data_IF_960824007107
#
_entry.id   IF_960824007107
#
_cell.length_a   1.000
_cell.length_b   1.000
_cell.length_c   1.000
_cell.angle_alpha   90.00
_cell.angle_beta   90.00
_cell.angle_gamma   90.00
#
_symmetry.space_group_name_H-M   'P 1'
#
loop_
_entity.id
_entity.type
_entity.pdbx_description
1 polymer ?
#
# COMPACT_ATOMS: atom_id res chain seq x y z
N UNK A 1 -3.49 47.72 -1.53
CA UNK A 1 -2.68 46.96 -0.44
C UNK A 1 -4.26 46.05 0.21
N UNK A 2 -5.04 47.28 0.79
CA UNK A 2 -6.05 46.34 1.50
C UNK A 2 -6.81 44.99 0.57
N UNK A 3 -7.16 45.01 -0.58
CA UNK A 3 -7.41 44.26 -1.57
C UNK A 3 -7.07 42.82 -2.05
N UNK A 4 -4.99 42.62 -1.59
CA UNK A 4 -4.68 41.47 -1.95
C UNK A 4 -4.50 41.22 -0.53
N UNK A 5 -4.08 41.75 0.78
CA UNK A 5 -4.75 40.82 1.80
C UNK A 5 -5.82 40.23 1.90
N UNK A 6 -6.91 40.91 1.67
CA UNK A 6 -8.36 40.12 1.37
C UNK A 6 -8.40 38.56 0.80
N UNK A 7 -7.04 38.54 -0.90
CA UNK A 7 -7.15 37.44 -1.47
C UNK A 7 -6.05 36.61 -1.01
N UNK A 8 -5.07 37.24 -0.27
CA UNK A 8 -4.82 35.56 0.74
C UNK A 8 -5.31 35.10 1.42
N UNK A 9 -5.95 35.96 2.80
CA UNK A 9 -7.21 35.00 3.15
C UNK A 9 -8.01 34.40 3.05
N UNK A 10 -8.42 34.72 2.17
CA UNK A 10 -9.11 33.50 1.33
C UNK A 10 -9.09 32.25 0.79
N UNK A 11 -7.73 32.49 0.19
CA UNK A 11 -6.85 31.33 -0.40
C UNK A 11 -6.38 30.18 1.08
N UNK A 12 -5.54 30.84 2.35
CA UNK A 12 -5.85 30.20 3.45
C UNK A 12 -6.51 29.51 4.30
N UNK A 13 -8.02 30.20 4.37
CA UNK A 13 -9.06 29.36 4.98
C UNK A 13 -9.15 28.09 4.46
N UNK A 14 -9.35 27.31 2.59
CA UNK A 14 -9.74 26.29 2.70
C UNK A 14 -8.41 25.15 3.32
N UNK A 15 -7.64 25.77 2.46
CA UNK A 15 -6.23 24.80 3.27
C UNK A 15 -5.98 24.63 4.61
N UNK A 16 -6.44 25.44 5.94
CA UNK A 16 -6.09 24.84 6.92
C UNK A 16 -7.61 24.11 7.63
N UNK A 17 -8.55 24.30 6.95
CA UNK A 17 -10.03 23.25 7.15
C UNK A 17 -9.16 22.22 7.12
N UNK A 18 -8.60 21.35 5.80
CA UNK A 18 -8.29 20.52 5.14
C UNK A 18 -7.33 19.55 6.03
N UNK A 19 -6.35 20.64 6.50
CA UNK A 19 -5.21 20.22 7.59
C UNK A 19 -6.06 19.82 8.83
N UNK A 20 -6.98 20.14 9.42
CA UNK A 20 -7.39 20.24 10.58
C UNK A 20 -8.37 18.74 10.54
N UNK A 21 -9.06 18.41 8.84
CA UNK A 21 -9.59 17.12 8.46
C UNK A 21 -8.80 16.29 8.73
N UNK A 22 -8.04 16.23 8.16
CA UNK A 22 -6.55 15.30 8.42
C UNK A 22 -5.97 15.12 9.64
N UNK A 23 -5.73 15.67 10.18
CA UNK A 23 -4.95 15.78 11.36
C UNK A 23 -6.51 15.24 12.95
N UNK A 24 -7.59 15.52 12.17
CA UNK A 24 -8.87 14.45 13.33
C UNK A 24 -9.14 13.07 13.22
N UNK A 25 -9.01 12.99 11.40
CA UNK A 25 -8.85 11.45 10.73
C UNK A 25 -7.80 10.61 11.78
N UNK A 26 -6.58 11.25 11.53
CA UNK A 26 -5.75 10.49 12.21
C UNK A 26 -5.82 9.86 13.45
N UNK A 27 -5.95 10.76 14.18
CA UNK A 27 -6.33 11.05 16.08
C UNK A 27 -7.19 10.18 16.18
N UNK A 28 -8.52 10.22 15.09
CA UNK A 28 -9.57 8.73 15.31
C UNK A 28 -9.06 7.62 14.83
N UNK A 29 -8.21 7.16 14.18
CA UNK A 29 -7.36 5.96 14.06
C UNK A 29 -6.80 5.75 14.86
N UNK A 30 -5.56 6.51 15.43
CA UNK A 30 -5.32 6.33 16.41
C UNK A 30 -5.92 5.48 17.65
N UNK A 31 -6.84 6.47 17.75
CA UNK A 31 -7.85 5.89 19.04
C UNK A 31 -8.67 4.91 18.86
N UNK A 32 -8.91 4.69 17.90
CA UNK A 32 -9.85 3.18 17.18
C UNK A 32 -8.68 1.56 16.92
N UNK A 33 -7.41 2.13 16.23
CA UNK A 33 -7.16 0.93 15.79
C UNK A 33 -4.66 0.91 16.43
N UNK A 34 -4.65 1.99 16.95
CA UNK A 34 -3.05 1.92 17.52
C UNK A 34 -3.35 1.55 19.71
N UNK A 35 -3.02 0.61 19.77
CA UNK A 35 -3.42 -0.02 21.10
C UNK A 35 -1.50 1.17 21.95
N UNK A 36 -1.79 1.53 23.06
CA UNK A 36 -0.60 2.18 23.57
C UNK A 36 0.94 1.78 23.85
N UNK A 37 0.63 0.07 23.61
CA UNK A 37 1.49 -0.42 23.62
C UNK A 37 3.07 0.07 22.23
N UNK A 38 1.69 0.42 21.29
CA UNK A 38 2.36 0.64 19.52
C UNK A 38 1.87 -0.04 18.75
N UNK A 39 1.06 -1.27 19.16
CA UNK A 39 0.30 -2.18 18.09
C UNK A 39 -0.64 -1.68 17.37
N UNK A 40 -0.72 -2.01 16.19
CA UNK A 40 -2.00 -1.69 15.28
C UNK A 40 -2.62 -3.13 15.31
N UNK A 41 -3.87 -2.79 15.69
CA UNK A 41 -4.88 -3.83 15.81
C UNK A 41 -5.74 -3.87 14.08
N UNK A 42 -5.89 -5.11 14.15
CA UNK A 42 -7.11 -5.50 13.28
C UNK A 42 -8.22 -6.20 13.48
N UNK A 43 -8.73 -5.04 13.76
CA UNK A 43 -10.16 -5.57 14.50
C UNK A 43 -11.53 -5.75 13.76
N UNK A 44 -11.18 -6.29 12.12
CA UNK A 44 -12.23 -6.97 10.96
C UNK A 44 -11.69 -8.33 11.14
N UNK A 45 -10.47 -8.66 11.48
CA UNK A 45 -9.80 -9.95 11.28
C UNK A 45 -9.33 -10.83 12.80
N UNK A 46 -9.92 -10.44 13.89
CA UNK A 46 -9.97 -10.92 15.26
C UNK A 46 -8.60 -10.84 16.15
N UNK A 47 -8.66 -9.39 15.71
CA UNK A 47 -7.54 -8.37 16.98
C UNK A 47 -6.19 -8.70 16.47
N UNK A 48 -5.85 -9.59 15.54
CA UNK A 48 -4.23 -10.00 14.77
C UNK A 48 -3.94 -8.55 14.95
N UNK A 49 -2.39 -8.48 14.30
CA UNK A 49 -1.49 -7.57 13.49
C UNK A 49 -0.31 -8.19 13.00
N UNK A 50 -0.56 -7.22 12.00
CA UNK A 50 0.58 -7.87 10.87
C UNK A 50 1.11 -6.64 10.46
N UNK A 51 2.67 -7.05 9.50
CA UNK A 51 3.47 -6.09 9.23
C UNK A 51 3.15 -5.46 8.09
N UNK A 52 2.10 -5.44 7.76
CA UNK A 52 1.39 -4.36 6.42
C UNK A 52 0.94 -3.14 7.07
N UNK A 53 0.66 -3.78 8.43
CA UNK A 53 -0.45 -3.16 9.07
C UNK A 53 0.36 -1.92 10.17
N UNK A 54 1.09 -2.44 10.87
CA UNK A 54 2.67 -1.37 11.27
C UNK A 54 3.13 -0.46 10.26
N UNK A 55 3.63 -1.36 8.80
CA UNK A 55 3.80 -0.15 7.66
C UNK A 55 3.09 1.15 7.76
N UNK A 56 2.04 0.51 7.56
CA UNK A 56 0.94 1.40 7.75
C UNK A 56 0.52 2.92 8.65
N UNK A 57 0.62 2.02 9.96
CA UNK A 57 0.82 2.74 11.00
C UNK A 57 1.73 3.67 11.11
N UNK A 58 3.04 3.61 11.18
CA UNK A 58 4.20 4.09 10.72
C UNK A 58 4.61 5.36 9.71
N UNK A 59 3.84 4.45 8.33
CA UNK A 59 3.91 5.90 7.65
C UNK A 59 3.19 6.95 7.65
N UNK A 60 1.98 6.79 8.61
CA UNK A 60 0.68 7.64 8.66
C UNK A 60 1.42 8.48 9.47
N UNK A 61 1.94 7.98 10.87
CA UNK A 61 2.71 8.78 11.71
C UNK A 61 3.69 9.76 11.45
N UNK A 62 4.52 9.37 10.19
CA UNK A 62 6.00 10.24 9.44
C UNK A 62 4.83 11.19 8.74
N UNK A 63 4.08 11.09 8.05
CA UNK A 63 3.18 11.70 7.19
C UNK A 63 2.43 12.99 8.30
N UNK A 64 1.62 12.47 9.93
CA UNK A 64 1.19 13.91 10.03
C UNK A 64 2.73 14.15 11.00
N UNK A 65 3.41 14.11 11.03
CA UNK A 65 4.50 14.55 12.03
C UNK A 65 4.42 13.64 13.58
N UNK A 66 3.84 12.63 13.90
CA UNK A 66 3.62 12.07 15.46
C UNK A 66 4.89 10.72 15.67
N UNK A 67 5.87 11.85 15.78
CA UNK A 67 7.16 11.25 16.22
C UNK A 67 7.12 10.27 17.45
N UNK A 68 5.89 10.73 18.00
CA UNK A 68 5.88 9.92 19.74
C UNK A 68 5.02 8.71 19.02
N UNK A 69 3.84 8.38 18.37
CA UNK A 69 3.66 7.47 17.96
C UNK A 69 4.74 6.65 17.00
N UNK A 70 4.75 7.13 15.93
CA UNK A 70 5.90 6.26 15.25
C UNK A 70 6.77 5.74 15.91
N UNK A 71 7.58 6.63 17.18
CA UNK A 71 8.78 5.38 17.59
C UNK A 71 7.87 3.98 18.69
N UNK A 72 7.04 4.42 18.81
CA UNK A 72 6.23 3.35 19.51
C UNK A 72 5.70 2.31 18.56
N UNK A 73 5.16 2.13 17.20
CA UNK A 73 5.36 1.70 16.36
C UNK A 73 6.05 0.58 16.23
N UNK A 74 7.55 1.87 15.66
CA UNK A 74 8.28 1.05 15.49
C UNK A 74 9.21 0.17 16.32
N UNK A 75 9.19 0.54 17.39
CA UNK A 75 9.54 -0.14 18.92
C UNK A 75 9.05 -1.47 19.06
N UNK A 76 7.45 -1.71 18.96
CA UNK A 76 6.77 -2.39 18.83
C UNK A 76 7.03 -3.92 17.96
N UNK A 77 7.34 -2.98 16.77
CA UNK A 77 7.31 -4.36 15.47
C UNK A 77 8.69 -4.51 15.53
N UNK A 78 9.91 -3.83 15.91
CA UNK A 78 11.52 -4.80 15.88
C UNK A 78 11.08 -5.85 17.24
N UNK A 79 10.21 -5.13 18.12
CA UNK A 79 10.26 -6.31 18.83
C UNK A 79 9.45 -7.87 18.56
N UNK A 80 8.24 -7.84 18.28
CA UNK A 80 7.61 -8.72 18.70
C UNK A 80 7.34 -9.03 16.74
N UNK A 81 7.61 -8.67 15.79
CA UNK A 81 7.88 -9.19 14.17
C UNK A 81 8.75 -9.55 13.69
N UNK A 82 9.92 -8.57 13.80
CA UNK A 82 11.28 -9.01 13.27
C UNK A 82 11.61 -10.32 13.57
N UNK A 83 12.75 -10.88 12.25
CA UNK A 83 12.90 -12.29 12.48
C UNK A 83 14.26 -12.11 12.71
N UNK A 84 14.64 -13.56 13.64
CA UNK A 84 16.05 -13.47 14.15
C UNK A 84 17.17 -13.59 12.72
N UNK A 85 16.93 -14.81 11.93
CA UNK A 85 17.51 -14.71 10.73
C UNK A 85 17.86 -14.06 9.54
N UNK A 86 16.85 -12.92 8.97
CA UNK A 86 17.00 -11.83 8.15
C UNK A 86 16.04 -10.58 8.46
N UNK A 87 16.63 -9.07 8.34
CA UNK A 87 15.84 -8.00 8.75
C UNK A 87 14.80 -7.88 7.78
N UNK A 88 13.67 -8.72 7.97
CA UNK A 88 12.68 -8.91 7.51
C UNK A 88 11.29 -8.98 8.59
N UNK A 89 9.88 -8.86 8.80
CA UNK A 89 9.30 -9.39 9.81
C UNK A 89 8.50 -10.21 9.06
N UNK A 90 7.96 -11.35 10.49
CA UNK A 90 6.79 -12.01 10.44
C UNK A 90 5.62 -11.34 9.96
N UNK A 91 4.38 -11.89 9.32
CA UNK A 91 3.23 -11.31 8.57
C UNK A 91 2.62 -11.03 9.98
N UNK A 92 2.42 -11.68 10.67
CA UNK A 92 1.41 -11.92 11.56
C UNK A 92 1.60 -11.82 13.76
N UNK A 93 0.84 -11.40 14.09
CA UNK A 93 1.39 -11.40 15.25
C UNK A 93 -0.12 -11.73 15.75
N UNK A 94 -0.83 -12.67 16.45
CA UNK A 94 -1.96 -13.12 17.24
C UNK A 94 -1.85 -13.05 18.67
N UNK A 95 -2.41 -12.38 19.11
CA UNK A 95 -2.06 -12.02 21.02
C UNK A 95 -3.26 -13.54 21.82
N UNK A 96 -4.07 -14.23 20.65
CA UNK A 96 -5.01 -15.11 21.27
C UNK A 96 -3.64 -16.72 21.37
N UNK A 97 -2.46 -16.59 20.74
CA UNK A 97 -1.49 -17.66 20.52
C UNK A 97 -0.44 -17.48 20.84
N UNK A 98 -0.60 -16.49 21.71
CA UNK A 98 0.52 -16.33 23.11
C UNK A 98 1.66 -15.55 22.75
N UNK A 99 1.27 -14.77 21.58
CA UNK A 99 2.15 -13.35 21.07
C UNK A 99 3.03 -14.15 20.42
N UNK A 100 3.36 -15.17 20.22
CA UNK A 100 4.45 -15.79 19.01
C UNK A 100 3.57 -16.12 17.71
N UNK A 101 4.52 -15.57 16.70
CA UNK A 101 3.86 -16.07 15.22
C UNK A 101 3.74 -17.09 15.08
N UNK A 102 2.52 -17.89 14.55
CA UNK A 102 2.20 -19.05 14.60
C UNK A 102 2.53 -19.19 13.16
N UNK A 103 3.03 -18.52 12.27
CA UNK A 103 3.58 -18.64 11.09
C UNK A 103 4.87 -17.15 10.74
N UNK A 104 6.14 -18.35 10.88
CA UNK A 104 7.04 -17.66 10.63
C UNK A 104 7.60 -16.77 9.60
N UNK A 105 6.46 -16.86 8.38
CA UNK A 105 6.75 -16.26 6.74
C UNK A 105 7.06 -14.67 7.08
N UNK A 106 7.42 -14.22 6.41
CA UNK A 106 7.50 -12.47 5.99
C UNK A 106 6.18 -12.25 4.90
N UNK A 107 5.34 -10.91 5.10
CA UNK A 107 4.86 -10.32 3.87
C UNK A 107 5.51 -9.67 3.39
N UNK A 108 6.12 -9.51 2.36
CA UNK A 108 6.42 -8.45 1.19
C UNK A 108 6.39 -7.11 1.88
N UNK A 109 4.78 -6.80 1.25
CA UNK A 109 4.23 -5.38 1.64
C UNK A 109 4.61 -4.61 3.15
N UNK A 110 4.20 -5.82 3.67
CA UNK A 110 4.17 -5.02 5.18
C UNK A 110 6.18 -5.13 5.02
N UNK A 111 7.09 -5.55 4.82
CA UNK A 111 8.45 -5.01 4.94
C UNK A 111 8.48 -4.05 3.77
N UNK A 112 8.08 -3.62 2.69
CA UNK A 112 8.41 -2.59 2.21
C UNK A 112 7.52 -0.94 2.71
N UNK A 113 6.39 -1.56 3.38
CA UNK A 113 6.20 -0.35 3.98
C UNK A 113 6.54 0.49 5.13
N UNK A 114 7.56 -0.39 6.09
CA UNK A 114 8.15 -0.37 7.36
C UNK A 114 9.31 -0.04 7.04
N UNK A 115 10.15 -0.31 5.43
CA UNK A 115 11.47 0.54 5.43
C UNK A 115 11.17 1.92 4.46
N UNK A 116 9.74 2.11 3.75
CA UNK A 116 9.74 3.31 3.22
C UNK A 116 9.39 4.29 4.55
N UNK A 117 8.30 4.12 5.38
CA UNK A 117 8.14 4.96 6.77
C UNK A 117 9.64 5.09 7.33
N UNK A 118 10.45 4.12 7.53
CA UNK A 118 11.74 4.50 7.87
C UNK A 118 12.77 5.14 7.60
N UNK A 119 12.66 5.11 5.89
CA UNK A 119 13.24 6.24 5.37
C UNK A 119 12.89 7.54 5.50
N UNK A 120 11.77 7.48 5.17
CA UNK A 120 11.16 9.29 5.08
C UNK A 120 11.31 9.83 6.73
N UNK A 121 10.94 8.74 7.94
CA UNK A 121 11.09 9.13 9.10
C UNK A 121 12.57 9.70 9.25
N UNK A 122 14.02 9.24 8.77
CA UNK A 122 15.24 9.08 8.94
C UNK A 122 15.09 10.79 8.31
N UNK A 123 14.57 10.86 6.94
CA UNK A 123 14.44 12.60 6.32
C UNK A 123 14.24 13.74 7.20
N UNK A 124 12.44 13.14 7.72
CA UNK A 124 11.87 14.34 8.07
C UNK A 124 12.58 14.56 9.51
N UNK A 125 12.68 13.94 10.59
CA UNK A 125 13.31 14.13 11.82
C UNK A 125 14.83 13.57 12.12
N UNK A 126 15.68 13.97 10.71
CA UNK A 126 17.01 13.77 10.90
C UNK A 126 17.58 12.76 11.95
N UNK A 127 17.27 11.24 11.81
CA UNK A 127 17.44 10.61 12.59
C UNK A 127 18.09 8.89 11.82
N UNK A 128 19.57 9.08 12.21
CA UNK A 128 20.23 8.21 11.27
C UNK A 128 20.28 6.64 11.33
N UNK A 129 19.86 6.45 12.69
CA UNK A 129 18.73 4.98 12.97
C UNK A 129 18.08 4.63 11.78
N UNK A 130 16.94 5.35 11.96
CA UNK A 130 16.01 4.99 10.97
C UNK A 130 16.55 4.46 9.43
N UNK A 131 17.61 6.21 9.02
CA UNK A 131 18.23 5.53 7.85
C UNK A 131 18.84 4.01 7.41
N UNK A 132 19.29 3.51 8.81
CA UNK A 132 20.14 2.52 8.71
C UNK A 132 19.51 1.41 8.56
N UNK A 133 18.54 1.22 9.44
CA UNK A 133 17.55 0.39 9.49
C UNK A 133 16.82 -0.22 8.16
N UNK A 134 15.97 1.41 7.38
CA UNK A 134 15.73 1.14 6.21
C UNK A 134 16.64 0.53 5.38
N UNK A 135 17.97 0.86 5.43
CA UNK A 135 18.70 0.25 4.62
C UNK A 135 18.99 -0.82 4.58
N UNK A 136 19.08 -1.40 5.65
CA UNK A 136 19.32 -3.03 5.88
C UNK A 136 17.82 -3.77 5.78
N UNK A 137 16.54 -3.32 5.68
CA UNK A 137 15.27 -4.38 5.21
C UNK A 137 15.40 -3.90 3.93
N UNK A 138 15.44 -2.85 3.19
CA UNK A 138 15.66 -2.63 1.70
C UNK A 138 16.65 -3.83 1.06
N UNK A 139 17.67 -3.97 1.65
CA UNK A 139 19.11 -4.83 1.27
C UNK A 139 18.61 -6.24 0.97
N UNK A 140 17.86 -6.57 2.99
CA UNK A 140 17.22 -8.06 3.03
C UNK A 140 16.29 -8.05 1.68
N UNK A 141 15.40 -7.25 1.37
CA UNK A 141 14.13 -7.44 0.60
C UNK A 141 14.75 -7.70 -1.08
N UNK A 142 15.88 -6.72 -1.30
CA UNK A 142 16.60 -6.86 -2.72
C UNK A 142 17.32 -8.47 -2.65
N UNK A 143 17.87 -8.82 -2.19
CA UNK A 143 18.74 -10.33 -1.76
C UNK A 143 17.61 -11.51 -1.79
N UNK A 144 16.72 -11.64 -1.28
CA UNK A 144 16.05 -12.51 -0.79
C UNK A 144 14.42 -12.48 -1.55
N UNK A 145 13.79 -11.40 -1.89
CA UNK A 145 12.47 -11.42 -2.23
C UNK A 145 12.56 -11.00 -3.62
N UNK A 146 13.84 -10.54 -4.30
CA UNK A 146 13.86 -10.12 -6.04
C UNK A 146 13.88 -11.10 -6.80
N UNK A 147 13.37 -11.82 -7.01
CA UNK A 147 13.77 -12.95 -8.48
C UNK A 147 13.05 -12.87 -9.69
N UNK A 148 13.97 -13.84 -10.77
CA UNK A 148 13.46 -13.25 -12.27
C UNK A 148 12.75 -14.56 -12.64
N UNK A 149 11.84 -14.48 -12.90
CA UNK A 149 10.94 -15.45 -13.99
C UNK A 149 10.17 -14.77 -15.15
N UNK A 150 10.15 -15.77 -16.05
CA UNK A 150 10.07 -15.16 -17.70
C UNK A 150 10.78 -14.20 -18.21
N UNK A 151 12.15 -13.64 -17.66
CA UNK A 151 13.17 -12.77 -18.12
C UNK A 151 12.66 -11.64 -17.32
N UNK A 152 11.58 -11.45 -16.61
CA UNK A 152 11.21 -10.30 -15.92
C UNK A 152 11.76 -10.73 -14.24
N UNK A 153 12.18 -8.92 -13.32
CA UNK A 153 12.56 -9.47 -11.86
C UNK A 153 10.73 -8.83 -11.48
N UNK A 154 10.46 -9.45 -10.46
CA UNK A 154 9.50 -9.66 -9.43
C UNK A 154 9.85 -9.70 -8.73
N UNK A 155 8.71 -9.55 -7.27
CA UNK A 155 9.20 -9.40 -5.79
C UNK A 155 7.94 -11.03 -5.46
N UNK A 156 8.98 -11.89 -4.93
CA UNK A 156 8.00 -12.67 -4.13
C UNK A 156 7.26 -12.24 -2.93
N UNK A 157 5.87 -12.68 -2.52
CA UNK A 157 5.14 -12.19 -1.54
C UNK A 157 5.55 -12.34 -0.24
N UNK A 158 6.31 -13.47 -0.19
CA UNK A 158 7.49 -14.20 0.84
C UNK A 158 8.48 -14.58 0.83
N UNK A 159 9.28 -15.19 1.79
CA UNK A 159 10.32 -15.48 1.94
C UNK A 159 9.61 -17.65 1.36
N UNK A 160 8.59 -18.03 1.48
CA UNK A 160 8.50 -19.23 1.97
C UNK A 160 6.87 -19.75 1.12
N UNK A 161 7.02 -20.38 0.35
CA UNK A 161 5.76 -20.79 -0.68
C UNK A 161 5.49 -20.34 -1.90
N UNK A 162 6.32 -19.39 -2.10
CA UNK A 162 5.94 -18.34 -3.42
C UNK A 162 6.88 -18.64 -4.74
N UNK A 163 7.65 -19.47 -4.42
CA UNK A 163 8.69 -19.77 -5.50
C UNK A 163 8.14 -21.62 -6.05
N UNK A 164 7.80 -21.57 -6.81
CA UNK A 164 7.36 -22.92 -7.69
C UNK A 164 8.42 -23.32 -8.62
N UNK A 165 8.37 -24.96 -8.70
CA UNK A 165 9.19 -25.31 -9.40
C UNK A 165 9.63 -24.57 -10.92
N UNK A 166 8.11 -24.00 -11.70
CA UNK A 166 8.87 -23.52 -12.96
C UNK A 166 7.38 -21.45 -13.04
N UNK A 167 7.10 -21.48 -11.98
CA UNK A 167 6.27 -19.95 -11.99
C UNK A 167 6.86 -19.77 -10.35
N UNK A 168 6.03 -18.61 -10.40
CA UNK A 168 5.62 -17.65 -9.09
C UNK A 168 4.59 -17.36 -9.19
N UNK A 169 4.01 -17.40 -7.75
CA UNK A 169 3.03 -16.66 -6.63
C UNK A 169 3.03 -15.05 -7.03
N UNK A 170 2.59 -14.32 -7.08
CA UNK A 170 2.64 -13.32 -7.54
C UNK A 170 1.51 -12.51 -6.58
N UNK A 171 1.19 -11.57 -5.94
CA UNK A 171 0.37 -10.56 -5.26
C UNK A 171 0.66 -9.07 -6.08
N UNK A 172 -0.49 -8.64 -7.60
CA UNK A 172 -0.15 -7.58 -7.47
C UNK A 172 -0.27 -6.37 -6.94
N UNK A 173 -0.93 -6.37 -5.46
CA UNK A 173 -0.78 -5.54 -4.61
C UNK A 173 -0.04 -5.26 -3.80
N UNK A 174 1.50 -6.13 -4.06
CA UNK A 174 2.52 -6.10 -3.36
C UNK A 174 4.05 -5.28 -3.89
N UNK A 175 3.05 -4.79 -5.00
CA UNK A 175 3.81 -3.79 -6.20
C UNK A 175 3.66 -2.11 -5.56
N UNK A 176 4.33 -2.16 -4.64
CA UNK A 176 4.36 -0.85 -3.88
C UNK A 176 4.99 0.82 -4.49
N UNK A 177 4.16 1.06 -5.86
CA UNK A 177 5.14 1.39 -6.48
C UNK A 177 6.35 2.66 -6.25
N UNK A 178 5.16 3.82 -5.25
CA UNK A 178 5.48 4.95 -4.87
C UNK A 178 7.21 4.89 -3.57
N UNK A 179 6.77 3.66 -2.82
CA UNK A 179 8.14 3.05 -2.10
C UNK A 179 9.61 2.74 -3.05
N UNK A 180 9.08 2.08 -4.03
CA UNK A 180 10.38 1.73 -4.62
C UNK A 180 10.82 2.52 -5.90
N UNK A 181 9.77 3.62 -6.14
CA UNK A 181 10.52 5.04 -6.68
C UNK A 181 11.35 5.36 -5.97
N UNK A 182 11.03 5.45 -4.86
CA UNK A 182 11.83 6.53 -3.66
C UNK A 182 13.24 5.46 -3.24
N UNK A 183 13.09 4.45 -3.29
CA UNK A 183 14.59 3.54 -3.19
C UNK A 183 15.09 3.33 -4.15
N UNK A 184 14.48 3.52 -5.87
CA UNK A 184 15.47 3.92 -6.89
C UNK A 184 16.14 4.82 -6.79
N UNK A 185 15.90 5.88 -6.28
CA UNK A 185 16.17 7.43 -5.87
C UNK A 185 17.57 7.27 -4.82
N UNK A 186 17.12 6.55 -3.86
CA UNK A 186 18.28 6.78 -2.75
C UNK A 186 19.15 5.32 -3.32
N UNK A 187 19.39 3.93 -3.84
CA UNK A 187 20.22 3.13 -4.26
C UNK A 187 19.67 3.05 -5.92
N UNK A 188 20.46 4.00 -6.80
CA UNK A 188 20.43 3.62 -8.51
C UNK A 188 21.26 2.38 -8.33
N UNK A 189 22.42 1.76 -7.68
CA UNK A 189 22.87 0.58 -7.98
C UNK A 189 22.08 -1.04 -8.06
N UNK A 190 21.16 -0.41 -7.00
CA UNK A 190 19.87 -1.13 -6.64
C UNK A 190 19.58 -1.72 -7.69
N UNK A 191 18.12 -2.72 -7.54
CA UNK A 191 17.25 -3.84 -8.38
C UNK A 191 16.15 -2.74 -8.52
N UNK A 192 15.80 -1.75 -7.98
CA UNK A 192 14.68 -1.17 -7.67
C UNK A 192 14.16 -0.44 -9.26
N UNK A 193 15.12 -0.51 -10.71
CA UNK A 193 14.29 0.31 -11.33
C UNK A 193 14.29 -0.65 -12.28
N UNK A 194 14.74 -1.56 -12.65
CA UNK A 194 14.61 -2.98 -13.14
C UNK A 194 13.35 -3.51 -12.39
N UNK A 195 12.89 -3.72 -11.54
CA UNK A 195 11.78 -4.19 -10.67
C UNK A 195 10.28 -3.22 -11.11
N UNK A 196 10.53 -1.74 -10.89
CA UNK A 196 9.61 -0.76 -11.37
C UNK A 196 9.14 -1.24 -13.17
N UNK A 197 10.32 -0.94 -13.98
CA UNK A 197 9.92 -1.57 -14.86
C UNK A 197 9.28 -2.72 -15.39
N UNK A 198 9.88 -3.56 -15.12
CA UNK A 198 9.22 -5.21 -15.19
C UNK A 198 7.80 -5.13 -14.22
N UNK A 199 7.84 -4.87 -13.01
CA UNK A 199 6.49 -4.64 -12.41
C UNK A 199 5.16 -4.03 -12.87
N UNK A 200 5.64 -2.85 -13.78
CA UNK A 200 4.75 -2.18 -14.81
C UNK A 200 4.11 -3.20 -15.93
N UNK A 201 5.22 -4.22 -16.41
CA UNK A 201 4.40 -5.10 -17.50
C UNK A 201 3.72 -6.01 -17.18
N UNK A 202 4.48 -6.53 -15.59
CA UNK A 202 3.32 -7.42 -15.20
C UNK A 202 1.56 -6.96 -14.39
N UNK A 203 1.83 -5.63 -14.01
CA UNK A 203 0.77 -4.85 -14.13
C UNK A 203 -0.58 -4.82 -14.89
N UNK A 204 0.40 -4.45 -16.10
CA UNK A 204 -0.28 -4.21 -17.59
C UNK A 204 -0.96 -5.96 -17.90
N UNK A 205 0.16 -6.85 -17.84
CA UNK A 205 -0.41 -8.28 -18.29
C UNK A 205 -1.14 -8.88 -16.88
N UNK A 206 -1.37 -8.68 -16.06
CA UNK A 206 -2.48 -9.49 -15.23
C UNK A 206 -3.84 -8.40 -15.13
N UNK A 207 -4.29 -7.91 -16.34
CA UNK A 207 -5.80 -7.72 -16.00
C UNK A 207 -6.61 -8.50 -17.23
N UNK A 208 -7.23 -9.74 -16.27
CA UNK A 208 -8.21 -10.18 -16.76
C UNK A 208 -9.72 -9.98 -16.92
N UNK A 209 -10.22 -10.87 -17.75
CA UNK A 209 -11.80 -10.70 -18.35
C UNK A 209 -12.01 -9.51 -19.08
N UNK A 210 -13.16 -9.25 -19.49
CA UNK A 210 -13.86 -8.24 -20.12
C UNK A 210 -13.80 -6.86 -19.45
N UNK A 211 -13.19 -6.92 -18.21
CA UNK A 211 -13.14 -5.43 -17.47
C UNK A 211 -11.67 -5.15 -17.72
N UNK A 212 -10.54 -6.14 -18.08
CA UNK A 212 -9.45 -6.29 -17.32
C UNK A 212 -9.00 -5.62 -16.09
N UNK A 213 -9.51 -6.65 -15.17
CA UNK A 213 -9.15 -6.52 -13.98
C UNK A 213 -8.19 -7.10 -13.42
N UNK A 214 -7.20 -6.76 -12.62
CA UNK A 214 -6.12 -7.58 -12.23
C UNK A 214 -6.78 -8.45 -10.97
N UNK A 215 -6.38 -9.49 -10.58
CA UNK A 215 -7.15 -10.57 -9.52
C UNK A 215 -5.51 -10.23 -8.44
N UNK A 216 -6.40 -10.73 -7.32
CA UNK A 216 -5.68 -10.47 -5.89
C UNK A 216 -4.44 -11.51 -5.95
N UNK A 217 -4.66 -12.84 -6.46
CA UNK A 217 -3.62 -13.43 -7.24
C UNK A 217 -2.76 -14.06 -8.22
N UNK A 218 -2.08 -13.81 -8.72
CA UNK A 218 -1.69 -14.14 -9.96
C UNK A 218 -0.38 -15.23 -9.73
N UNK A 219 -0.69 -16.00 -10.88
CA UNK A 219 0.94 -17.23 -11.05
C UNK A 219 1.37 -16.68 -11.88
N UNK A 220 2.97 -15.74 -12.55
CA UNK A 220 3.78 -15.86 -13.35
C UNK A 220 4.09 -17.10 -13.87
N UNK A 221 4.78 -17.55 -15.15
CA UNK A 221 5.21 -18.70 -15.33
C UNK A 221 6.61 -18.22 -15.84
N UNK A 222 7.64 -19.80 -16.57
CA UNK A 222 8.39 -19.74 -16.77
C UNK A 222 8.67 -18.82 -18.29
N UNK A 223 7.70 -18.75 -18.94
CA UNK A 223 7.63 -18.52 -20.49
C UNK A 223 7.04 -16.83 -19.91
N UNK A 224 7.09 -16.22 -18.55
CA UNK A 224 6.34 -14.78 -18.48
C UNK A 224 5.18 -14.65 -18.40
N UNK A 225 4.36 -15.56 -19.21
CA UNK A 225 2.50 -15.63 -19.08
C UNK A 225 2.18 -15.73 -17.79
N UNK A 226 0.72 -14.36 -17.40
CA UNK A 226 0.50 -14.08 -16.29
C UNK A 226 -0.93 -14.86 -16.15
N UNK A 227 -1.27 -15.48 -15.23
CA UNK A 227 -2.56 -16.08 -14.96
C UNK A 227 -3.17 -15.43 -13.49
N UNK A 228 -4.53 -15.66 -13.56
CA UNK A 228 -4.81 -15.74 -12.15
C UNK A 228 -4.49 -17.00 -11.19
N UNK A 229 -4.06 -17.40 -10.28
CA UNK A 229 -3.45 -18.20 -9.36
C UNK A 229 -4.85 -19.23 -9.38
N UNK A 230 -4.37 -20.31 -9.86
CA UNK A 230 -5.60 -21.53 -9.76
C UNK A 230 -6.21 -22.30 -8.58
N UNK A 231 -5.50 -22.19 -7.37
CA UNK A 231 -5.46 -22.51 -6.40
C UNK A 231 -6.40 -21.66 -5.65
N UNK A 232 -6.44 -20.14 -5.77
CA UNK A 232 -7.81 -19.41 -5.38
C UNK A 232 -8.53 -18.77 -5.87
N UNK A 233 -10.02 -18.30 -5.50
CA UNK A 233 -10.74 -17.57 -6.54
C UNK A 233 -10.45 -16.40 -7.15
N UNK A 234 -10.72 -15.98 -9.02
CA UNK A 234 -10.11 -15.54 -9.61
C UNK A 234 -10.28 -13.83 -9.41
N UNK A 235 -10.49 -13.00 -8.07
CA UNK A 235 -10.79 -11.82 -7.57
C UNK A 235 -10.25 -11.12 -7.65
N UNK A 236 -10.76 -9.82 -8.60
CA UNK A 236 -10.44 -8.55 -8.28
C UNK A 236 -11.40 -8.08 -7.00
N UNK A 237 -10.84 -8.02 -5.41
CA UNK A 237 -11.21 -7.81 -4.44
C UNK A 237 -9.79 -7.08 -3.18
N UNK A 238 -10.13 -7.62 -2.18
CA UNK A 238 -9.33 -7.06 -1.59
C UNK A 238 -7.74 -6.84 -1.09
N UNK A 239 -7.05 -7.46 -1.91
CA UNK A 239 -5.67 -7.43 -1.86
C UNK A 239 -5.90 -6.47 -3.50
N UNK A 240 -6.32 -7.01 -4.97
CA UNK A 240 -6.19 -5.85 -5.60
C UNK A 240 -7.15 -4.71 -5.97
N UNK A 241 -7.36 -4.41 -4.76
CA UNK A 241 -8.09 -2.86 -4.63
C UNK A 241 -6.81 -1.73 -4.32
N UNK A 242 -5.91 -2.45 -3.88
CA UNK A 242 -4.40 -1.32 -3.27
C UNK A 242 -3.58 -1.39 -4.81
N UNK A 243 -3.68 -2.39 -6.06
CA UNK A 243 -2.75 -2.11 -6.66
C UNK A 243 -3.28 -0.92 -7.63
N UNK A 244 -4.35 -0.91 -8.14
CA UNK A 244 -3.93 0.44 -8.82
C UNK A 244 -4.29 2.24 -7.54
N UNK A 245 -4.22 1.93 -6.52
CA UNK A 245 -4.00 2.93 -5.63
C UNK A 245 -2.42 3.63 -5.74
N UNK A 246 -1.50 2.40 -5.75
CA UNK A 246 -0.27 2.50 -5.42
C UNK A 246 0.82 3.16 -7.02
N UNK A 247 -0.31 2.32 -8.00
CA UNK A 247 -0.05 2.89 -9.50
C UNK A 247 -0.14 4.51 -9.48
N UNK A 248 -1.73 5.09 -9.18
CA UNK A 248 -2.25 6.49 -9.22
C UNK A 248 -0.97 7.37 -7.96
N UNK A 249 -0.49 6.53 -6.80
CA UNK A 249 0.03 7.34 -5.94
C UNK A 249 1.96 7.23 -6.65
N UNK A 250 2.10 6.41 -7.08
CA UNK A 250 3.61 6.51 -7.74
C UNK A 250 3.34 7.29 -9.18
N UNK A 251 2.24 7.77 -9.39
CA UNK A 251 2.44 9.13 -10.65
C UNK A 251 1.78 8.00 -11.92
N UNK A 252 1.47 7.15 -12.08
CA UNK A 252 1.02 5.87 -13.10
C UNK A 252 -0.51 6.44 -13.55
N UNK A 253 -0.98 7.08 -13.72
CA UNK A 253 -2.35 7.43 -14.02
C UNK A 253 -2.99 6.75 -15.87
N UNK A 254 -2.12 7.16 -16.65
CA UNK A 254 -2.34 6.51 -18.13
C UNK A 254 -2.28 5.17 -18.65
N UNK A 255 -1.80 4.30 -17.64
CA UNK A 255 -2.00 3.20 -18.23
C UNK A 255 -2.90 2.45 -17.22
N UNK A 256 -3.37 0.48 -18.04
CA UNK A 256 -3.24 -0.74 -17.36
C UNK A 256 -2.83 -0.38 -16.01
N UNK A 257 -3.12 -1.41 -14.78
CA UNK A 257 -4.44 -0.81 -14.61
C UNK A 257 -5.63 -0.12 -14.30
N UNK A 258 -4.24 1.07 -13.75
CA UNK A 258 -5.28 2.14 -12.99
C UNK A 258 -6.50 2.69 -13.99
N UNK A 259 -6.10 2.73 -15.35
CA UNK A 259 -6.94 3.38 -15.99
C UNK A 259 -8.56 2.45 -16.57
N UNK A 260 -8.48 1.07 -16.51
CA UNK A 260 -9.47 0.05 -16.79
C UNK A 260 -9.74 -0.08 -15.47
N UNK A 261 -9.54 -0.40 -14.29
CA UNK A 261 -9.79 0.00 -12.92
C UNK A 261 -10.68 1.05 -12.87
N UNK A 262 -10.28 2.29 -13.06
CA UNK A 262 -10.89 3.73 -12.87
C UNK A 262 -12.18 3.33 -13.72
N UNK A 263 -12.29 3.21 -15.08
CA UNK A 263 -13.01 3.16 -16.06
C UNK A 263 -14.16 2.32 -15.37
N UNK A 264 -13.87 1.17 -14.84
CA UNK A 264 -14.99 0.03 -14.13
C UNK A 264 -15.69 0.59 -12.98
N UNK A 265 -14.71 1.65 -12.03
CA UNK A 265 -15.45 1.71 -10.63
C UNK A 265 -16.18 3.27 -11.22
N UNK A 266 -15.80 3.99 -12.53
CA UNK A 266 -17.11 5.31 -13.11
C UNK A 266 -18.48 5.06 -13.29
N UNK A 267 -18.64 3.59 -13.23
CA UNK A 267 -19.68 3.00 -14.00
C UNK A 267 -21.01 3.00 -12.72
N UNK A 268 -20.20 2.83 -11.43
CA UNK A 268 -20.77 3.09 -10.32
C UNK A 268 -21.02 4.56 -9.42
N UNK A 269 -20.59 5.79 -10.35
CA UNK A 269 -21.01 7.36 -10.76
C UNK A 269 -22.22 7.42 -10.34
N UNK A 270 -23.11 7.97 -9.04
CA UNK A 270 -24.67 8.36 -9.47
C UNK A 270 -25.26 7.16 -9.29
N UNK A 271 -24.48 6.01 -9.34
CA UNK A 271 -25.52 5.07 -8.91
C UNK A 271 -26.12 4.22 -8.14
N UNK A 272 -27.35 3.64 -7.56
CA UNK A 272 -27.94 3.61 -6.54
C UNK A 272 -27.48 2.70 -5.78
N UNK A 273 -26.50 1.74 -5.92
CA UNK A 273 -25.62 1.38 -5.33
C UNK A 273 -24.05 1.16 -5.48
N UNK A 274 -22.94 1.32 -4.37
CA UNK A 274 -21.46 1.36 -4.80
C UNK A 274 -21.22 0.18 -5.64
N UNK A 275 -20.27 0.66 -5.91
CA UNK A 275 -19.11 -0.83 -6.43
C UNK A 275 -19.43 -2.17 -5.53
N UNK A 276 -19.36 -3.12 -6.41
CA UNK A 276 -19.42 -4.19 -5.44
C UNK A 276 -17.91 -5.14 -5.08
N UNK A 277 -17.92 -5.60 -3.56
CA UNK A 277 -16.89 -5.71 -2.62
C UNK A 277 -15.69 -6.56 -3.31
N UNK A 278 -16.20 -7.37 -4.44
CA UNK A 278 -15.43 -8.04 -5.39
C UNK A 278 -15.93 -8.47 -6.53
N UNK A 279 -15.00 -8.66 -7.77
CA UNK A 279 -15.45 -9.08 -8.51
C UNK A 279 -14.58 -10.39 -9.75
N UNK A 280 -15.29 -11.52 -9.73
CA UNK A 280 -14.44 -12.82 -10.14
C UNK A 280 -14.08 -12.09 -12.13
N UNK A 281 -13.11 -12.04 -11.98
CA UNK A 281 -12.27 -11.48 -13.20
C UNK A 281 -12.66 -13.15 -14.12
N UNK A 282 -12.81 -13.71 -14.21
CA UNK A 282 -13.02 -15.05 -15.18
C UNK A 282 -14.68 -15.20 -15.70
N UNK A 283 -15.69 -14.73 -14.42
CA UNK A 283 -17.03 -15.09 -14.65
C UNK A 283 -17.79 -13.44 -15.19
N UNK A 284 -16.72 -12.81 -14.59
CA UNK A 284 -17.68 -11.27 -14.45
C UNK A 284 -18.84 -11.19 -13.08
N UNK A 285 -19.27 -12.11 -12.42
CA UNK A 285 -19.61 -12.24 -11.27
C UNK A 285 -19.27 -11.32 -10.11
N UNK A 286 -19.92 -10.59 -9.72
CA UNK A 286 -20.43 -9.28 -8.70
C UNK A 286 -20.60 -9.75 -7.06
N UNK A 287 -19.58 -9.26 -6.20
CA UNK A 287 -20.31 -9.87 -4.66
C UNK A 287 -21.83 -9.10 -4.40
N UNK A 288 -22.28 -9.60 -3.52
CA UNK A 288 -23.86 -9.55 -3.10
C UNK A 288 -23.91 -8.23 -2.24
N UNK A 289 -22.68 -8.01 -2.25
CA UNK A 289 -22.33 -6.53 -1.02
C UNK A 289 -21.52 -5.40 -1.69
N UNK A 290 -21.39 -4.53 -0.49
CA UNK A 290 -20.51 -3.26 -1.26
C UNK A 290 -18.78 -3.14 -1.28
N UNK A 291 -18.34 -2.89 -2.02
CA UNK A 291 -16.82 -2.26 -1.33
C UNK A 291 -16.96 -1.50 0.12
N UNK A 292 -15.95 -1.62 0.79
CA UNK A 292 -16.10 -0.50 2.05
C UNK A 292 -15.94 0.62 1.48
N UNK A 293 -16.72 1.53 2.68
CA UNK A 293 -15.67 2.82 2.02
C UNK A 293 -14.80 3.39 2.42
N UNK A 294 -13.75 2.59 2.63
CA UNK A 294 -12.28 3.03 2.40
C UNK A 294 -11.87 2.41 1.04
N UNK A 295 -12.77 1.21 0.61
CA UNK A 295 -11.97 1.04 -0.69
C UNK A 295 -13.05 2.08 -2.00
N UNK A 296 -14.22 2.82 -1.48
CA UNK A 296 -14.80 3.27 -2.07
C UNK A 296 -14.24 4.73 -2.64
N UNK A 297 -13.03 5.21 -1.42
CA UNK A 297 -12.37 6.40 -1.10
C UNK A 297 -10.90 5.96 -2.27
N UNK A 298 -10.72 4.81 -2.17
CA UNK A 298 -9.43 4.50 -3.32
C UNK A 298 -10.24 4.38 -4.85
N UNK A 299 -11.39 3.69 -4.99
CA UNK A 299 -11.74 3.91 -6.36
C UNK A 299 -12.64 5.36 -6.81
N UNK A 300 -12.58 5.96 -5.86
CA UNK A 300 -12.75 7.47 -6.15
C UNK A 300 -11.60 8.16 -6.62
N UNK A 301 -10.53 8.09 -5.84
CA UNK A 301 -8.85 8.46 -6.28
C UNK A 301 -8.56 7.97 -7.59
N UNK A 302 -8.54 6.41 -7.60
CA UNK A 302 -8.35 6.11 -8.95
C UNK A 302 -9.19 6.06 -10.19
N UNK A 303 -10.39 6.54 -10.19
CA UNK A 303 -11.28 6.42 -11.12
C UNK A 303 -11.58 8.83 -11.41
N UNK A 304 -10.43 9.09 -10.72
CA UNK A 304 -10.21 10.62 -10.54
C UNK A 304 -12.04 11.79 -10.63
N UNK A 305 -12.48 11.23 -9.41
CA UNK A 305 -13.31 11.18 -8.77
C UNK A 305 -12.94 12.72 -7.46
N UNK A 306 -13.84 13.64 -7.29
CA UNK A 306 -13.99 14.10 -5.75
C UNK A 306 -13.90 12.82 -4.47
N UNK A 307 -13.06 13.51 -3.20
CA UNK A 307 -12.52 13.07 -2.48
C UNK A 307 -14.18 12.97 -1.61
N UNK A 308 -14.31 11.56 -1.29
CA UNK A 308 -15.23 11.51 -0.06
C UNK A 308 -14.34 11.18 1.56
N UNK A 309 -15.32 12.24 2.45
CA UNK A 309 -14.68 12.28 3.95
C UNK A 309 -14.85 11.50 4.26
N UNK A 310 -14.28 10.22 5.48
CA UNK A 310 -13.69 8.57 6.18
C UNK A 310 -14.35 9.53 7.75
N UNK A 311 -14.99 8.63 8.36
CA UNK A 311 -14.80 8.53 9.50
C UNK A 311 -14.54 7.09 10.28
N UNK A 312 -13.17 7.42 10.11
CA UNK A 312 -12.16 6.43 10.38
C UNK A 312 -12.55 5.28 11.95
N UNK A 313 -13.25 6.03 12.65
CA UNK A 313 -13.73 5.66 13.83
C UNK A 313 -14.70 4.77 13.91
N UNK A 314 -15.66 5.16 12.69
CA UNK A 314 -17.02 4.12 12.17
C UNK A 314 -16.53 2.74 11.43
N UNK A 315 -15.69 2.54 11.11
CA UNK A 315 -15.29 1.80 10.24
C UNK A 315 -14.58 0.11 10.35
N UNK A 316 -14.49 -0.53 10.03
CA UNK A 316 -13.54 -1.52 10.45
C UNK A 316 -11.84 -1.39 10.14
N UNK A 317 -10.76 -1.79 10.78
CA UNK A 317 -9.24 -1.32 10.41
C UNK A 317 -9.05 -1.09 8.93
N UNK A 318 -9.69 -2.20 7.96
CA UNK A 318 -8.92 -2.64 6.70
C UNK A 318 -9.68 -1.27 6.22
N UNK A 319 -11.01 -0.81 6.41
CA UNK A 319 -11.78 -0.19 5.64
C UNK A 319 -11.06 1.60 6.23
N UNK A 320 -10.81 2.00 7.37
CA UNK A 320 -10.45 3.20 8.04
C UNK A 320 -9.00 2.96 7.32
N UNK A 321 -7.85 2.93 6.84
CA UNK A 321 -6.48 3.06 6.79
C UNK A 321 -6.52 2.75 4.84
N UNK A 322 -7.22 1.87 4.45
CA UNK A 322 -7.47 2.33 2.85
C UNK A 322 -8.16 3.73 2.45
N UNK A 323 -8.81 4.32 3.50
CA UNK A 323 -9.44 5.36 3.46
C UNK A 323 -8.04 6.59 3.30
N UNK A 324 -7.04 6.76 4.85
CA UNK A 324 -6.07 7.56 4.74
C UNK A 324 -5.04 7.33 3.82
N UNK A 325 -4.85 6.13 3.49
CA UNK A 325 -4.14 5.87 2.40
C UNK A 325 -4.52 6.76 1.24
N UNK A 326 -5.50 6.51 1.41
CA UNK A 326 -5.85 7.22 -0.76
C UNK A 326 -6.26 8.49 -0.32
N UNK A 327 -6.41 9.44 0.48
CA UNK A 327 -5.80 10.79 1.14
C UNK A 327 -4.89 10.90 0.69
N UNK A 328 -4.02 10.13 2.00
CA UNK A 328 -2.23 10.38 1.43
C UNK A 328 -1.79 10.37 0.04
N UNK A 329 -2.17 9.26 -1.27
CA UNK A 329 -1.91 8.96 -2.13
C UNK A 329 -2.26 10.35 -2.73
N UNK A 330 -3.72 11.19 -2.87
CA UNK A 330 -4.01 12.59 -3.22
C UNK A 330 -3.61 13.94 -3.06
N UNK A 331 -2.91 13.42 -1.73
CA UNK A 331 -2.04 14.74 -1.41
C UNK A 331 -0.30 14.37 -2.33
N UNK A 332 0.17 13.14 -2.11
CA UNK A 332 1.20 12.94 -2.68
C UNK A 332 1.55 12.57 -4.43
N UNK A 333 0.62 12.55 -4.61
CA UNK A 333 0.69 11.72 -6.26
C UNK A 333 1.50 12.51 -7.38
N UNK A 334 2.38 12.08 -7.69
CA UNK A 334 2.81 12.50 -8.33
C UNK A 334 2.62 12.68 -9.95
N UNK A 335 2.77 13.71 -10.63
CA UNK A 335 2.69 14.30 -11.87
C UNK A 335 3.52 12.80 -12.96
N UNK A 336 2.24 12.75 -13.92
CA UNK A 336 3.13 12.17 -15.36
C UNK A 336 4.30 12.90 -16.06
N UNK A 337 4.78 12.03 -15.54
CA UNK A 337 6.42 12.78 -16.72
C UNK A 337 7.33 13.89 -15.44
N UNK A 338 7.49 13.64 -14.25
CA UNK A 338 8.23 14.24 -13.08
C UNK A 338 9.30 13.37 -13.24
N UNK A 339 10.36 14.37 -13.96
CA UNK A 339 11.63 13.47 -14.11
C UNK A 339 12.18 13.65 -12.57
N UNK A 340 12.29 12.21 -12.16
CA UNK A 340 13.66 11.76 -10.55
C UNK A 340 14.27 13.17 -11.01
N UNK A 341 14.22 14.37 -10.43
CA UNK A 341 14.67 15.27 -9.80
C UNK A 341 15.90 14.73 -8.58
N UNK A 342 17.02 14.80 -8.49
CA UNK A 342 17.43 14.07 -7.05
C UNK A 342 17.05 14.84 -5.91
N UNK A 343 16.66 13.71 -4.91
CA UNK A 343 16.81 13.97 -3.55
C UNK A 343 17.88 14.82 -3.32
N UNK A 344 17.56 15.26 -2.95
CA UNK A 344 18.83 16.24 -2.06
C UNK A 344 18.97 15.58 -0.68
N UNK A 345 20.10 15.17 -0.53
CA UNK A 345 20.36 14.35 0.89
C UNK A 345 21.17 15.32 1.47
#
# INVERSE_FOLDING_TARGET
VLRALLAVLVLALPQAACAMEDQQAWSAFKAAYVADDGRVVDTGNGGISHSEGQGYGMLLAEAHGDRATFDRLWGWTGVNLMRDDVRLFRWRFDPKAGGAAADPNNATDGDLFIAWALMRAAERWKEPSYAKDSKAIRAAIAQRLVVEIGGRQVLLPGLDGFRQRDAVLYNPSYFVLPALRDFAAADPAGPWERLIRDGLTVARDAGFGQQSLPADWVRIDASGAVTPDPSRPPRFGFDAVRAPLYLVWGGVTGQAPATTVGRFWRRYEGARWPPPAWVDVQTGEEAGFPLSPGGQAVARLVAGLPAQTLKPAHEDYYSAVLGLLAERAAEERRPEGASQGPVRF
#
